data_IF_981481426221
#
_entry.id   IF_981481426221
#
_cell.length_a   1.000
_cell.length_b   1.000
_cell.length_c   1.000
_cell.angle_alpha   90.00
_cell.angle_beta   90.00
_cell.angle_gamma   90.00
#
_symmetry.space_group_name_H-M   'P 1'
#
loop_
_entity.id
_entity.type
_entity.pdbx_description
1 polymer ?
#
# COMPACT_ATOMS: atom_id res chain seq x y z
N UNK A 1 -10.07 -28.50 -8.43
CA UNK A 1 -9.46 -27.23 -7.74
C UNK A 1 -10.16 -25.70 -8.03
N UNK A 2 -10.83 -24.69 -7.40
CA UNK A 2 -11.31 -23.36 -7.92
C UNK A 2 -9.94 -22.69 -8.25
N UNK A 3 -10.69 -22.22 -9.41
CA UNK A 3 -9.63 -20.73 -10.14
C UNK A 3 -9.59 -20.08 -9.38
N UNK A 4 -8.12 -18.87 -9.15
CA UNK A 4 -8.23 -18.11 -8.41
C UNK A 4 -8.47 -16.85 -8.53
N UNK A 5 -9.25 -16.06 -8.07
CA UNK A 5 -10.37 -14.46 -8.82
C UNK A 5 -9.49 -13.51 -7.96
N UNK A 6 -8.87 -12.76 -8.78
CA UNK A 6 -8.33 -11.53 -8.62
C UNK A 6 -9.27 -10.11 -8.56
N UNK A 7 -9.62 -9.62 -7.26
CA UNK A 7 -10.25 -8.30 -6.96
C UNK A 7 -9.43 -7.32 -6.45
N UNK A 8 -9.18 -6.40 -7.30
CA UNK A 8 -8.51 -5.37 -6.57
C UNK A 8 -9.32 -3.52 -6.41
N UNK A 9 -9.53 -2.66 -5.20
CA UNK A 9 -10.03 -1.93 -5.59
C UNK A 9 -8.94 -0.46 -5.76
N UNK A 10 -9.09 0.14 -6.95
CA UNK A 10 -8.25 1.60 -7.11
C UNK A 10 -7.79 2.46 -6.13
N UNK A 11 -7.05 2.77 -5.75
CA UNK A 11 -6.09 3.59 -4.63
C UNK A 11 -6.31 4.97 -5.46
N UNK A 12 -6.94 5.27 -6.21
CA UNK A 12 -6.68 6.73 -7.21
C UNK A 12 -8.46 7.11 -6.89
N UNK A 13 -9.12 6.38 -7.91
CA UNK A 13 -10.96 6.53 -9.08
C UNK A 13 -11.37 5.51 -7.42
N UNK A 14 -11.44 4.78 -6.83
CA UNK A 14 -12.13 3.73 -6.33
C UNK A 14 -12.80 2.57 -7.24
N UNK A 15 -12.65 2.77 -8.51
CA UNK A 15 -13.24 1.32 -8.78
C UNK A 15 -12.42 0.09 -8.68
N UNK A 16 -13.28 -1.03 -8.40
CA UNK A 16 -13.10 -2.10 -8.11
C UNK A 16 -12.74 -2.92 -9.19
N UNK A 17 -11.63 -3.51 -9.52
CA UNK A 17 -11.21 -4.41 -10.90
C UNK A 17 -11.22 -5.64 -10.58
N UNK A 18 -11.89 -6.91 -11.10
CA UNK A 18 -11.81 -8.00 -11.01
C UNK A 18 -11.05 -9.08 -12.52
N UNK A 19 -10.51 -9.75 -12.26
CA UNK A 19 -9.81 -10.67 -13.54
C UNK A 19 -9.81 -12.03 -12.95
N UNK A 20 -10.45 -12.86 -13.76
CA UNK A 20 -10.35 -14.35 -13.48
C UNK A 20 -9.25 -15.30 -13.60
N UNK A 21 -8.39 -14.77 -14.30
CA UNK A 21 -7.23 -15.48 -15.55
C UNK A 21 -5.71 -14.82 -14.59
N UNK A 22 -5.77 -13.36 -14.38
CA UNK A 22 -4.74 -13.01 -14.65
C UNK A 22 -4.54 -11.79 -13.36
N UNK A 23 -3.54 -11.61 -12.42
CA UNK A 23 -3.48 -10.17 -11.42
C UNK A 23 -3.52 -8.83 -12.05
N UNK A 24 -4.57 -8.21 -11.38
CA UNK A 24 -4.86 -6.64 -11.62
C UNK A 24 -3.85 -6.21 -11.40
N UNK A 25 -3.02 -5.08 -12.32
CA UNK A 25 -1.93 -4.77 -12.04
C UNK A 25 -2.24 -2.88 -12.14
N UNK A 26 -3.45 -3.00 -12.89
CA UNK A 26 -3.58 -1.75 -13.46
C UNK A 26 -5.15 -1.55 -13.24
N UNK A 27 -5.62 -0.23 -13.14
CA UNK A 27 -7.38 0.13 -12.86
C UNK A 27 -7.62 -0.06 -14.70
N UNK A 28 -8.74 -0.60 -15.12
CA UNK A 28 -9.61 -0.81 -16.14
C UNK A 28 -10.21 0.35 -16.64
N UNK A 29 -10.64 1.63 -15.54
CA UNK A 29 -11.18 3.00 -15.14
C UNK A 29 -10.09 4.05 -15.75
N UNK A 30 -8.86 4.19 -15.33
CA UNK A 30 -7.88 5.07 -15.08
C UNK A 30 -6.87 4.80 -15.32
N UNK A 31 -6.54 3.53 -16.34
CA UNK A 31 -5.42 3.01 -16.49
C UNK A 31 -4.21 3.27 -15.52
N UNK A 32 -3.97 4.03 -14.34
CA UNK A 32 -3.05 3.84 -13.54
C UNK A 32 -2.43 2.12 -12.43
N UNK A 33 -1.39 2.32 -12.58
CA UNK A 33 -0.84 1.17 -12.42
C UNK A 33 -1.45 1.21 -10.37
N UNK A 34 -1.74 -0.39 -9.73
CA UNK A 34 -2.57 -0.26 -8.71
C UNK A 34 -0.71 -0.23 -7.64
N UNK A 35 -1.11 0.40 -6.78
CA UNK A 35 -0.02 0.62 -5.62
C UNK A 35 0.02 -0.97 -5.21
N UNK A 36 1.45 -1.73 -4.92
CA UNK A 36 1.36 -3.06 -4.11
C UNK A 36 0.43 -2.66 -2.91
N UNK A 37 0.13 -3.84 -2.51
CA UNK A 37 -0.83 -3.89 -1.04
C UNK A 37 0.28 -4.45 -0.24
N UNK A 38 1.10 -3.62 0.55
CA UNK A 38 2.46 -3.97 1.01
C UNK A 38 1.52 -4.07 2.66
N UNK A 39 1.73 -5.26 3.27
CA UNK A 39 1.00 -5.62 4.84
C UNK A 39 1.93 -4.93 5.87
N UNK A 40 0.99 -4.20 6.19
CA UNK A 40 1.37 -2.74 7.01
C UNK A 40 1.10 -3.81 8.72
N UNK A 41 1.87 -4.92 9.82
CA UNK A 41 1.64 -4.71 10.87
C UNK A 41 1.96 -4.22 11.75
N UNK A 42 1.12 -3.12 12.34
CA UNK A 42 1.31 -1.96 13.47
C UNK A 42 1.93 -3.28 14.54
N UNK A 43 1.69 -4.18 14.67
CA UNK A 43 2.32 -4.94 16.50
C UNK A 43 4.14 -5.23 16.21
N UNK A 44 4.73 -4.72 14.81
CA UNK A 44 5.54 -5.50 14.54
C UNK A 44 6.70 -4.13 14.93
N UNK A 45 5.87 -3.14 14.92
CA UNK A 45 6.64 -1.43 14.64
C UNK A 45 6.20 -1.01 16.01
N UNK A 46 7.88 -0.49 16.97
CA UNK A 46 7.45 0.04 18.08
C UNK A 46 6.48 1.52 17.32
N UNK A 47 5.71 1.90 18.08
CA UNK A 47 5.02 3.35 17.78
C UNK A 47 5.81 4.43 18.06
N UNK A 48 6.57 5.11 17.15
CA UNK A 48 7.27 6.18 17.21
C UNK A 48 6.41 7.14 17.48
N UNK A 49 7.37 8.15 18.70
CA UNK A 49 6.50 9.20 19.46
C UNK A 49 7.57 10.16 18.58
N UNK A 50 6.57 11.60 18.54
CA UNK A 50 6.99 12.55 17.63
C UNK A 50 8.88 12.96 18.55
N UNK A 51 8.78 13.12 19.78
CA UNK A 51 9.67 13.50 20.61
C UNK A 51 10.64 11.80 20.68
N UNK A 52 10.82 10.93 20.28
CA UNK A 52 11.74 9.82 20.50
C UNK A 52 13.03 10.43 19.12
N UNK A 53 14.15 9.67 19.57
CA UNK A 53 15.27 10.22 18.82
C UNK A 53 14.75 9.07 17.64
N UNK A 54 15.06 9.58 16.72
CA UNK A 54 14.98 9.45 14.81
C UNK A 54 15.97 8.11 15.10
N UNK A 55 15.52 7.01 14.45
CA UNK A 55 16.54 5.60 14.34
C UNK A 55 17.48 6.02 13.43
N UNK A 56 18.96 5.16 13.68
CA UNK A 56 19.86 5.27 13.25
C UNK A 56 19.85 4.90 11.57
N UNK A 57 19.90 6.06 10.43
CA UNK A 57 19.65 5.24 9.20
C UNK A 57 21.29 4.45 7.97
N UNK A 58 20.74 3.42 7.71
CA UNK A 58 21.78 2.49 7.47
C UNK A 58 22.01 2.34 5.81
N UNK A 59 23.18 2.30 5.50
CA UNK A 59 23.13 3.01 3.68
C UNK A 59 22.66 1.60 3.25
N UNK A 60 22.03 2.26 2.08
CA UNK A 60 20.59 0.77 1.39
C UNK A 60 19.31 0.60 2.05
N UNK A 61 19.00 1.47 3.41
CA UNK A 61 17.58 1.01 3.85
C UNK A 61 17.01 1.79 3.17
N UNK A 62 15.52 1.50 3.38
CA UNK A 62 14.47 2.22 2.54
C UNK A 62 13.59 2.05 4.18
N UNK A 63 13.54 3.20 4.68
CA UNK A 63 12.65 3.59 5.83
C UNK A 63 10.94 3.61 4.88
N UNK A 64 10.08 3.01 5.80
CA UNK A 64 8.54 3.75 5.10
C UNK A 64 8.20 4.58 5.01
N UNK A 65 7.88 5.48 4.27
CA UNK A 65 7.58 7.07 4.62
C UNK A 65 6.85 7.28 5.86
N UNK A 66 7.20 8.00 6.29
CA UNK A 66 6.81 8.49 7.81
C UNK A 66 5.74 9.94 7.45
N UNK A 67 5.18 9.65 7.04
CA UNK A 67 4.31 10.54 6.71
C UNK A 67 2.88 10.92 7.38
N UNK A 68 2.19 12.04 7.80
CA UNK A 68 1.39 12.01 8.34
C UNK A 68 0.48 11.97 7.24
N UNK A 69 -0.74 11.39 7.77
CA UNK A 69 -1.63 11.44 6.37
C UNK A 69 -2.88 12.11 6.76
N UNK A 70 -2.58 13.69 6.46
CA UNK A 70 -3.32 14.88 6.96
C UNK A 70 -4.31 14.47 5.68
N UNK A 71 -5.12 14.43 6.48
CA UNK A 71 -6.73 14.82 5.16
C UNK A 71 -7.44 16.19 5.42
N UNK A 72 -6.96 16.91 4.82
CA UNK A 72 -7.99 18.19 4.69
C UNK A 72 -9.00 18.62 4.03
N UNK A 73 -10.08 18.55 5.00
CA UNK A 73 -11.16 19.27 4.85
C UNK A 73 -11.42 19.94 3.68
#
# INVERSE_FOLDING_TARGET
MQKPVYFRRCHVCGTINHSDDTPVERCFHCGKYLCRFFYFDDRLISIVEDSALRPLQYAGEYLPLQGISVYWD
#
